data_IF_379921832001
#
_entry.id   IF_379921832001
#
_cell.length_a   1.000
_cell.length_b   1.000
_cell.length_c   1.000
_cell.angle_alpha   90.00
_cell.angle_beta   90.00
_cell.angle_gamma   90.00
#
_symmetry.space_group_name_H-M   'P 1'
#
loop_
_entity.id
_entity.type
_entity.pdbx_description
1 polymer ?
#
# COMPACT_ATOMS: atom_id res chain seq x y z
N UNK A 1 21.95 19.34 -25.97
CA UNK A 1 21.82 18.33 -25.79
C UNK A 1 21.65 18.33 -23.96
N UNK A 2 20.58 18.47 -23.65
CA UNK A 2 20.49 18.53 -22.40
C UNK A 2 19.54 17.00 -21.76
N UNK A 3 20.66 17.33 -20.51
CA UNK A 3 20.56 15.57 -19.86
C UNK A 3 19.14 15.29 -19.56
N UNK A 4 18.99 14.08 -19.59
CA UNK A 4 17.34 14.09 -18.91
C UNK A 4 18.05 13.86 -17.56
N UNK A 5 17.19 14.47 -16.85
CA UNK A 5 17.63 14.01 -15.34
C UNK A 5 16.20 13.36 -14.65
N UNK A 6 16.40 12.13 -14.45
CA UNK A 6 15.51 11.37 -14.07
C UNK A 6 14.80 12.10 -12.61
N UNK A 7 13.74 12.19 -13.24
CA UNK A 7 12.58 12.47 -12.29
C UNK A 7 12.56 12.00 -10.91
N UNK A 8 13.57 11.92 -9.85
CA UNK A 8 13.41 10.89 -8.75
C UNK A 8 12.01 11.06 -8.14
N UNK A 9 11.37 10.33 -8.07
CA UNK A 9 9.99 9.63 -7.13
C UNK A 9 10.28 9.98 -6.12
N UNK A 10 9.14 10.90 -5.47
CA UNK A 10 8.47 11.20 -4.20
C UNK A 10 8.10 9.96 -3.45
N UNK A 11 8.41 9.52 -2.07
CA UNK A 11 7.57 8.63 -1.40
C UNK A 11 7.04 8.73 -0.20
N UNK A 12 5.65 8.12 -0.68
CA UNK A 12 4.54 8.40 0.31
C UNK A 12 4.61 7.13 1.26
N UNK A 13 3.99 6.92 2.68
CA UNK A 13 4.03 5.52 3.43
C UNK A 13 2.95 6.22 4.33
N UNK A 14 2.73 5.14 5.28
CA UNK A 14 1.43 4.83 6.25
C UNK A 14 2.57 4.39 7.14
N UNK A 15 2.39 4.47 8.30
CA UNK A 15 2.64 3.62 9.44
C UNK A 15 1.49 2.85 9.74
N UNK A 16 1.87 1.54 10.12
CA UNK A 16 0.47 -0.01 10.61
C UNK A 16 0.77 -0.07 11.94
N UNK A 17 -1.14 -0.11 12.81
CA UNK A 17 -1.96 -0.44 12.04
C UNK A 17 -2.78 0.87 11.59
N UNK A 18 -3.01 1.14 10.30
CA UNK A 18 -4.58 1.75 9.80
C UNK A 18 -5.59 1.13 10.73
N UNK A 19 -6.16 1.45 11.62
CA UNK A 19 -7.32 1.02 11.79
C UNK A 19 -8.38 2.16 13.25
N UNK A 20 -9.54 1.67 12.82
CA UNK A 20 -10.86 2.34 13.42
C UNK A 20 -10.17 3.25 14.82
N UNK A 21 -10.01 4.57 15.37
CA UNK A 21 -9.73 4.99 16.71
C UNK A 21 -8.24 5.07 16.81
N UNK A 22 -7.61 4.46 15.87
CA UNK A 22 -6.07 4.42 15.47
C UNK A 22 -4.87 6.00 15.04
N UNK A 23 -4.37 6.52 15.82
CA UNK A 23 -3.74 7.39 14.99
C UNK A 23 -2.89 7.16 13.00
N UNK A 24 -3.43 7.70 12.36
CA UNK A 24 -3.04 7.75 11.20
C UNK A 24 -1.23 8.52 11.02
N UNK A 25 -0.63 7.74 11.19
CA UNK A 25 0.94 8.46 10.51
C UNK A 25 1.45 8.54 9.69
N UNK A 26 1.26 9.65 8.18
CA UNK A 26 1.86 9.78 7.19
C UNK A 26 3.51 9.91 7.00
N UNK A 27 3.85 10.23 6.32
CA UNK A 27 5.17 9.75 6.33
C UNK A 27 5.55 10.17 4.63
N UNK A 28 6.14 11.45 4.04
CA UNK A 28 6.75 12.06 2.83
C UNK A 28 8.08 12.50 2.58
N UNK A 29 8.70 11.43 1.68
CA UNK A 29 10.27 11.60 1.41
C UNK A 29 10.54 12.49 0.45
N UNK A 30 11.52 13.44 0.24
CA UNK A 30 11.85 13.84 -1.44
C UNK A 30 14.07 13.19 -1.68
N UNK A 31 13.39 12.18 -1.91
CA UNK A 31 15.08 11.48 -2.16
C UNK A 31 15.86 12.50 -2.94
N UNK A 32 15.83 13.38 -3.61
CA UNK A 32 16.30 14.27 -4.51
C UNK A 32 17.43 15.54 -3.64
N UNK A 33 18.25 15.91 -4.22
CA UNK A 33 18.98 17.02 -3.43
C UNK A 33 18.71 18.10 -3.79
N UNK A 34 17.60 18.32 -4.60
CA UNK A 34 17.71 19.98 -5.10
C UNK A 34 16.60 20.89 -4.11
N UNK A 35 16.64 21.89 -3.91
CA UNK A 35 16.03 22.90 -3.04
C UNK A 35 14.51 22.50 -2.49
N UNK A 36 14.32 22.10 -1.63
CA UNK A 36 12.80 22.10 -1.56
C UNK A 36 12.45 23.66 -1.11
N UNK A 37 11.31 24.45 -1.79
CA UNK A 37 11.14 25.76 -1.57
C UNK A 37 9.16 25.47 -0.33
N UNK A 38 8.94 24.61 -0.98
CA UNK A 38 7.75 24.42 -0.32
C UNK A 38 6.85 22.76 -0.12
N UNK A 39 6.82 22.54 0.43
CA UNK A 39 5.70 21.20 1.01
C UNK A 39 4.31 21.36 0.91
N UNK A 40 3.26 20.92 0.64
CA UNK A 40 2.22 20.56 0.88
C UNK A 40 1.58 19.54 0.95
N UNK A 41 0.81 18.91 2.06
CA UNK A 41 -0.28 18.41 2.49
C UNK A 41 -1.45 18.73 1.66
N UNK A 42 -2.31 17.70 1.35
CA UNK A 42 -3.99 17.97 0.90
C UNK A 42 -4.37 16.73 0.77
N UNK A 43 -6.15 16.59 0.83
CA UNK A 43 -6.35 15.14 0.81
C UNK A 43 -8.04 15.92 -0.45
N UNK A 44 -8.48 14.02 -1.21
CA UNK A 44 -9.90 14.22 -1.72
C UNK A 44 -10.49 13.08 -0.03
N UNK A 45 -11.59 13.98 0.04
CA UNK A 45 -12.90 13.72 1.20
C UNK A 45 -13.70 12.12 0.16
N UNK A 46 -14.36 11.85 0.87
CA UNK A 46 -15.50 10.74 -0.14
C UNK A 46 -16.05 11.31 -0.62
N UNK A 47 -16.62 12.78 -1.05
CA UNK A 47 -17.28 13.21 -2.17
C UNK A 47 -16.46 13.79 -3.07
N UNK A 48 -15.26 13.30 -3.35
CA UNK A 48 -14.20 14.04 -4.57
C UNK A 48 -14.21 15.30 -4.08
N UNK A 49 -14.08 16.06 -3.20
CA UNK A 49 -13.78 17.28 -2.62
C UNK A 49 -12.44 17.53 -2.28
N UNK A 50 -11.81 18.64 -2.74
CA UNK A 50 -9.97 19.20 -2.44
C UNK A 50 -10.02 19.71 -0.94
N UNK A 51 -9.14 19.47 -0.27
CA UNK A 51 -9.34 20.24 1.22
C UNK A 51 -7.67 20.33 1.48
N UNK A 52 -7.15 21.30 1.54
CA UNK A 52 -5.92 21.70 1.61
C UNK A 52 -5.62 21.54 3.21
N UNK A 53 -4.53 20.67 3.49
CA UNK A 53 -4.36 20.82 5.13
C UNK A 53 -3.33 21.37 5.34
N UNK A 54 -2.53 21.70 5.19
CA UNK A 54 -0.96 22.19 5.58
C UNK A 54 0.35 22.66 4.63
N UNK A 55 0.80 23.66 4.83
CA UNK A 55 1.91 24.22 3.92
C UNK A 55 3.14 24.16 5.13
N UNK A 56 4.31 23.78 3.91
CA UNK A 56 5.37 24.00 5.07
C UNK A 56 6.40 24.74 4.01
N UNK A 57 7.05 25.24 5.16
CA UNK A 57 8.03 26.44 4.27
C UNK A 57 9.26 25.72 4.85
N UNK A 58 10.36 25.11 4.52
CA UNK A 58 11.65 24.81 5.16
C UNK A 58 12.02 25.91 6.02
N UNK A 59 12.13 27.15 5.65
CA UNK A 59 12.59 28.31 7.20
C UNK A 59 11.52 28.55 7.55
N UNK A 60 10.62 28.51 7.39
CA UNK A 60 9.42 29.30 8.35
C UNK A 60 8.83 28.26 9.51
N UNK A 61 8.63 26.80 9.23
CA UNK A 61 7.79 25.77 9.36
C UNK A 61 6.79 25.50 8.57
N UNK A 62 5.99 24.89 9.82
CA UNK A 62 4.85 24.10 9.19
C UNK A 62 3.59 25.24 9.48
N UNK A 63 2.34 25.43 8.64
CA UNK A 63 1.00 26.25 8.99
C UNK A 63 0.33 25.40 8.51
N UNK A 64 -0.49 25.29 9.32
CA UNK A 64 -1.83 24.14 9.35
C UNK A 64 -2.84 25.16 9.12
N UNK A 65 -4.21 24.91 7.74
CA UNK A 65 -4.69 25.42 7.81
C UNK A 65 -6.29 25.68 9.05
N UNK A 66 -6.26 26.86 8.86
CA UNK A 66 -7.64 27.24 10.19
C UNK A 66 -8.27 25.84 9.94
N UNK A 67 -9.26 25.91 9.03
CA UNK A 67 -10.51 24.62 8.99
C UNK A 67 -10.01 23.41 9.92
N UNK A 68 -8.78 22.83 9.70
CA UNK A 68 -8.42 21.57 10.07
C UNK A 68 -7.55 21.97 11.17
N UNK A 69 -7.12 22.83 11.65
CA UNK A 69 -6.57 22.90 12.57
C UNK A 69 -7.20 22.33 13.86
N UNK A 70 -5.88 21.89 14.99
CA UNK A 70 -6.23 20.99 15.93
C UNK A 70 -6.80 19.61 15.70
N UNK A 71 -7.38 18.96 14.46
CA UNK A 71 -6.86 18.08 13.93
C UNK A 71 -6.60 17.48 13.63
N UNK A 72 -4.91 17.84 13.11
CA UNK A 72 -3.99 16.74 12.66
C UNK A 72 -2.78 17.82 13.31
N UNK A 73 -1.59 17.18 13.09
CA UNK A 73 0.14 17.70 13.55
C UNK A 73 0.68 17.67 12.29
N UNK A 74 1.52 18.03 12.11
CA UNK A 74 2.21 18.06 10.91
C UNK A 74 3.76 18.47 11.26
N UNK A 75 5.08 18.01 10.77
CA UNK A 75 6.28 18.18 11.23
C UNK A 75 6.74 19.20 9.85
N UNK A 76 8.14 19.82 10.79
CA UNK A 76 8.83 20.54 9.49
C UNK A 76 9.60 19.25 8.65
N UNK A 77 10.27 20.28 7.63
CA UNK A 77 10.90 18.98 6.66
C UNK A 77 12.45 19.13 7.37
N UNK A 78 12.61 17.60 7.73
CA UNK A 78 13.57 17.21 8.55
C UNK A 78 15.25 17.44 6.92
N UNK A 79 16.16 17.36 7.81
CA UNK A 79 17.45 17.22 6.78
C UNK A 79 17.49 16.15 6.13
N UNK A 80 16.69 15.07 5.83
CA UNK A 80 16.70 14.10 4.72
C UNK A 80 15.89 14.27 3.78
N UNK A 81 15.22 15.49 3.75
CA UNK A 81 13.84 15.81 3.02
C UNK A 81 12.63 15.35 3.44
N UNK A 82 12.50 15.02 4.79
CA UNK A 82 11.04 13.81 5.23
C UNK A 82 10.28 15.16 6.07
N UNK A 83 8.66 14.83 5.59
CA UNK A 83 7.73 15.53 6.44
C UNK A 83 6.31 14.72 7.20
N UNK A 84 6.27 14.40 7.82
CA UNK A 84 4.99 13.91 8.45
C UNK A 84 3.86 14.34 8.38
N UNK A 85 2.40 13.84 8.45
CA UNK A 85 1.18 14.48 9.33
C UNK A 85 0.48 13.11 9.87
N UNK A 86 0.10 13.35 10.89
CA UNK A 86 0.13 12.89 12.02
C UNK A 86 -1.91 13.05 11.79
N UNK A 87 -2.93 12.30 11.82
CA UNK A 87 -4.70 12.22 12.36
C UNK A 87 -4.63 11.39 13.65
N UNK A 88 -4.68 12.28 14.79
CA UNK A 88 -4.86 11.46 16.26
C UNK A 88 -5.16 10.29 16.39
N UNK A 89 -7.04 10.53 15.35
CA UNK A 89 -7.53 9.18 15.42
C UNK A 89 -8.81 8.89 14.13
N UNK A 90 -8.85 7.99 13.61
CA UNK A 90 -9.29 7.46 12.71
C UNK A 90 -10.61 7.41 12.69
N UNK A 91 -11.40 8.16 12.39
CA UNK A 91 -13.32 7.58 12.12
C UNK A 91 -13.30 6.74 10.72
N UNK A 92 -14.30 6.40 10.64
CA UNK A 92 -14.92 5.93 9.39
C UNK A 92 -15.10 6.97 8.10
N UNK A 93 -15.08 8.34 8.77
CA UNK A 93 -15.55 9.25 7.39
C UNK A 93 -13.65 9.83 7.01
N UNK A 94 -12.88 9.03 7.42
CA UNK A 94 -11.38 8.76 6.61
C UNK A 94 -11.73 7.57 5.82
N UNK A 95 -12.68 6.73 5.66
CA UNK A 95 -11.95 5.85 5.07
C UNK A 95 -12.61 6.25 4.09
N UNK A 96 -11.84 5.40 2.49
CA UNK A 96 -11.70 6.13 1.05
C UNK A 96 -10.95 7.34 0.92
N UNK A 97 -10.47 8.08 2.13
CA UNK A 97 -9.78 9.22 1.82
C UNK A 97 -8.78 9.24 0.96
N UNK A 98 -7.84 10.22 0.38
CA UNK A 98 -6.76 9.85 -0.47
C UNK A 98 -6.15 11.28 0.15
N UNK A 99 -4.84 10.83 1.33
CA UNK A 99 -3.78 12.34 0.85
C UNK A 99 -3.38 11.81 0.19
N UNK A 100 -2.88 13.68 -0.39
CA UNK A 100 -1.43 13.63 -0.80
C UNK A 100 -0.51 15.13 -0.05
N UNK A 101 0.40 14.02 -0.86
CA UNK A 101 1.88 15.31 -0.30
C UNK A 101 2.50 15.72 -1.93
N UNK A 102 2.70 17.00 -1.81
CA UNK A 102 3.67 17.79 -2.59
C UNK A 102 4.44 18.28 -2.23
N UNK A 103 5.95 18.08 -2.88
CA UNK A 103 7.18 18.96 -2.83
C UNK A 103 7.38 19.87 -4.34
N UNK A 104 7.57 21.31 -3.89
CA UNK A 104 7.98 22.08 -4.89
C UNK A 104 9.81 22.56 -4.82
N UNK A 105 10.30 22.32 -5.90
CA UNK A 105 11.59 22.20 -5.60
C UNK A 105 12.21 23.14 -6.44
N UNK A 106 13.53 23.64 -6.58
CA UNK A 106 13.92 24.24 -7.62
C UNK A 106 15.55 23.65 -7.78
N UNK A 107 15.98 23.21 -9.19
CA UNK A 107 15.19 23.81 -10.21
C UNK A 107 14.09 22.75 -10.91
N UNK A 108 14.07 21.64 -10.26
CA UNK A 108 13.60 20.25 -10.95
C UNK A 108 11.52 20.37 -10.83
N UNK A 109 10.67 21.68 -9.90
CA UNK A 109 9.95 21.60 -9.94
C UNK A 109 8.98 20.72 -9.31
N UNK A 110 8.05 20.58 -9.63
CA UNK A 110 6.73 19.89 -8.81
C UNK A 110 6.79 18.18 -8.91
N UNK A 111 7.12 17.64 -7.47
CA UNK A 111 6.56 16.33 -7.29
C UNK A 111 5.42 16.12 -6.88
N UNK A 112 4.66 14.90 -6.84
CA UNK A 112 3.03 14.51 -5.93
C UNK A 112 2.91 13.48 -5.66
N UNK A 113 2.58 12.94 -4.69
CA UNK A 113 2.50 11.64 -4.28
C UNK A 113 0.96 11.76 -3.64
N UNK A 114 0.00 10.61 -3.55
CA UNK A 114 -1.36 10.26 -3.25
C UNK A 114 -0.94 8.61 -2.15
N UNK A 115 -1.79 8.81 -1.02
CA UNK A 115 -2.06 7.26 -0.65
C UNK A 115 -3.39 7.29 0.19
N UNK A 116 -4.06 6.33 -0.94
CA UNK A 116 -5.79 5.93 0.38
C UNK A 116 -5.35 5.49 1.65
N UNK A 117 -6.04 6.05 1.93
CA UNK A 117 -6.97 5.09 3.35
C UNK A 117 -7.80 4.70 3.26
N UNK A 118 -6.98 2.96 3.97
CA UNK A 118 -8.40 2.03 3.90
C UNK A 118 -8.43 1.31 5.36
N UNK A 119 -9.51 2.28 5.53
CA UNK A 119 -9.76 1.22 7.45
C UNK A 119 -10.08 -0.46 7.46
N UNK A 120 -9.76 -1.48 7.56
CA UNK A 120 -10.29 -2.66 7.33
C UNK A 120 -11.66 -3.11 8.08
N UNK A 121 -12.19 -3.72 7.63
CA UNK A 121 -13.74 -3.69 8.27
C UNK A 121 -13.28 -4.81 9.39
N UNK A 122 -13.86 -4.57 10.64
CA UNK A 122 -13.78 -5.47 12.17
C UNK A 122 -14.21 -6.99 11.56
N UNK A 123 -13.51 -7.71 11.18
CA UNK A 123 -13.86 -9.14 11.27
C UNK A 123 -14.84 -9.44 11.68
N UNK A 124 -16.18 -9.76 10.93
CA UNK A 124 -17.67 -10.24 11.46
C UNK A 124 -17.38 -11.49 11.69
N UNK A 125 -17.16 -11.69 13.07
CA UNK A 125 -17.26 -13.26 13.70
C UNK A 125 -18.08 -13.94 12.18
N UNK A 126 -17.83 -15.26 12.37
CA UNK A 126 -19.13 -15.66 11.48
C UNK A 126 -20.06 -16.05 12.29
N UNK A 127 -21.03 -15.43 12.43
CA UNK A 127 -22.47 -15.66 13.25
C UNK A 127 -23.39 -17.34 13.47
N UNK A 128 -22.86 -17.46 14.78
CA UNK A 128 -22.79 -18.56 15.38
C UNK A 128 -24.84 -19.28 14.54
N UNK A 129 -24.23 -20.20 13.67
CA UNK A 129 -25.18 -21.02 13.40
C UNK A 129 -26.69 -21.72 13.86
N UNK A 130 -27.55 -21.32 13.97
CA UNK A 130 -29.01 -21.59 14.88
C UNK A 130 -28.64 -23.38 14.70
N UNK A 131 -28.15 -23.83 16.05
CA UNK A 131 -28.85 -24.84 16.48
C UNK A 131 -29.50 -25.91 15.79
N UNK A 132 -29.51 -26.69 14.82
CA UNK A 132 -30.27 -27.78 14.25
C UNK A 132 -29.57 -29.24 14.84
N UNK A 133 -30.59 -29.00 15.49
CA UNK A 133 -30.65 -31.09 15.93
C UNK A 133 -30.82 -31.60 14.93
N UNK A 134 -30.10 -32.53 14.41
CA UNK A 134 -30.26 -33.59 13.58
C UNK A 134 -29.30 -34.17 12.39
N UNK A 135 -29.45 -35.45 13.32
CA UNK A 135 -28.72 -36.60 12.23
C UNK A 135 -26.75 -36.70 12.50
N UNK A 136 -26.56 -37.96 13.31
CA UNK A 136 -25.70 -38.56 13.51
C UNK A 136 -25.43 -39.42 12.31
N UNK A 137 -24.40 -39.06 11.57
CA UNK A 137 -24.05 -39.52 10.09
C UNK A 137 -22.16 -39.79 10.42
N UNK A 138 -22.26 -41.65 10.29
CA UNK A 138 -20.93 -41.90 10.23
C UNK A 138 -19.87 -40.92 9.70
N UNK A 139 -18.52 -41.38 11.01
CA UNK A 139 -17.19 -40.85 10.51
C UNK A 139 -17.01 -42.28 9.29
N UNK A 140 -16.25 -41.72 7.83
CA UNK A 140 -15.42 -42.11 7.09
C UNK A 140 -14.61 -41.93 6.85
N UNK A 141 -13.37 -42.36 7.72
CA UNK A 141 -11.84 -42.37 7.01
C UNK A 141 -11.10 -41.75 6.62
N UNK A 142 -9.77 -41.28 7.38
CA UNK A 142 -8.61 -40.48 7.08
C UNK A 142 -8.56 -41.32 5.88
N UNK A 143 -8.98 -40.65 4.14
CA UNK A 143 -8.24 -40.86 3.17
C UNK A 143 -7.13 -39.56 2.66
N UNK A 144 -5.83 -40.16 2.67
CA UNK A 144 -4.89 -39.47 2.33
C UNK A 144 -4.41 -39.05 1.22
N UNK A 145 -4.25 -37.49 1.03
CA UNK A 145 -4.36 -36.79 -0.64
C UNK A 145 -3.07 -37.56 -1.38
N UNK A 146 -2.93 -38.71 -1.92
CA UNK A 146 -2.79 -39.11 -3.15
C UNK A 146 -2.75 -38.83 -4.15
N UNK A 147 -2.70 -37.29 -4.36
CA UNK A 147 -3.15 -36.55 -5.53
C UNK A 147 -2.62 -35.74 -6.41
N UNK A 148 -1.00 -35.64 -6.37
CA UNK A 148 -0.19 -34.47 -7.12
C UNK A 148 0.99 -35.04 -7.35
N UNK A 149 1.57 -36.47 -7.21
CA UNK A 149 2.89 -36.93 -7.51
C UNK A 149 2.72 -37.96 -8.69
N UNK A 150 1.59 -38.08 -9.07
CA UNK A 150 1.51 -39.56 -9.99
C UNK A 150 1.43 -39.28 -11.45
N UNK A 151 0.83 -37.91 -11.71
CA UNK A 151 1.19 -37.20 -13.25
C UNK A 151 2.67 -36.65 -13.10
N UNK A 152 3.41 -36.49 -12.78
CA UNK A 152 4.76 -36.14 -13.18
C UNK A 152 5.42 -37.39 -13.26
N UNK A 153 5.13 -38.48 -12.88
CA UNK A 153 6.04 -39.36 -13.09
C UNK A 153 5.81 -39.92 -14.69
N UNK A 154 4.98 -40.44 -15.04
CA UNK A 154 4.34 -40.63 -16.16
C UNK A 154 4.61 -40.15 -17.37
N UNK A 155 4.73 -38.67 -17.36
CA UNK A 155 4.89 -37.44 -18.35
C UNK A 155 6.67 -37.81 -18.40
N UNK A 156 7.41 -37.65 -17.20
CA UNK A 156 9.04 -38.24 -17.41
C UNK A 156 9.45 -39.52 -18.12
N UNK A 157 8.61 -40.43 -18.23
CA UNK A 157 8.53 -41.63 -18.68
C UNK A 157 8.69 -41.27 -20.36
N UNK A 158 7.23 -40.92 -20.53
CA UNK A 158 6.96 -40.81 -22.07
C UNK A 158 8.26 -39.86 -22.64
N UNK A 159 8.15 -38.79 -21.47
CA UNK A 159 9.55 -37.85 -22.67
C UNK A 159 10.73 -38.74 -22.69
N UNK A 160 11.68 -39.33 -21.83
CA UNK A 160 12.62 -40.00 -21.89
C UNK A 160 12.66 -41.09 -23.35
N UNK A 161 11.01 -41.81 -23.38
CA UNK A 161 11.14 -42.68 -24.21
C UNK A 161 10.93 -42.00 -25.45
N UNK A 162 10.43 -40.82 -25.71
CA UNK A 162 10.35 -40.08 -27.43
C UNK A 162 11.68 -39.63 -27.30
N UNK A 163 12.42 -39.23 -26.34
CA UNK A 163 13.70 -38.59 -26.53
C UNK A 163 15.05 -40.14 -27.06
N UNK A 164 15.07 -40.89 -26.37
CA UNK A 164 15.57 -42.52 -26.78
C UNK A 164 15.15 -42.81 -27.96
N UNK A 165 14.03 -43.04 -28.06
CA UNK A 165 13.17 -43.01 -29.67
C UNK A 165 14.16 -42.10 -30.82
N UNK A 166 14.25 -40.81 -30.83
CA UNK A 166 14.37 -40.24 -31.84
C UNK A 166 16.24 -40.02 -31.54
N UNK A 167 17.47 -40.52 -30.44
CA UNK A 167 18.17 -40.32 -30.26
C UNK A 167 19.05 -41.74 -31.45
N UNK A 168 18.12 -42.49 -31.46
CA UNK A 168 18.02 -44.05 -31.52
C UNK A 168 18.13 -44.11 -33.41
N UNK A 169 17.34 -43.22 -33.45
CA UNK A 169 16.64 -43.00 -35.13
C UNK A 169 18.10 -41.37 -35.25
N UNK A 170 18.52 -41.20 -34.74
CA UNK A 170 19.63 -40.45 -35.49
C UNK A 170 20.93 -41.22 -35.91
N UNK A 171 21.03 -42.06 -34.73
CA UNK A 171 22.26 -42.86 -34.77
C UNK A 171 22.13 -44.18 -35.79
N UNK A 172 21.13 -44.46 -36.53
CA UNK A 172 21.28 -45.34 -37.65
C UNK A 172 21.22 -44.53 -39.25
#
# INVERSE_FOLDING_TARGET
MAPGTSKTGLKLWAEDPIALGSPLQLHCAFPGREHITLVSWWRWGQNWSREDLAVIDPTHGPYVLPAVRGRLRVTSVSGDGQVGLTVPSLGLQHNDTRYCCKFSTFPSGVSEQCLPVLIPEPATDPSPAPHSLGHAFLRPDVLGTLGAGGFFLLGSVLLLGHLLREWTRRRR
#
